data_IF_723017904175
#
_entry.id   IF_723017904175
#
_cell.length_a   1.000
_cell.length_b   1.000
_cell.length_c   1.000
_cell.angle_alpha   90.00
_cell.angle_beta   90.00
_cell.angle_gamma   90.00
#
_symmetry.space_group_name_H-M   'P 1'
#
loop_
_entity.id
_entity.type
_entity.pdbx_description
1 polymer ?
#
# COMPACT_ATOMS: atom_id res chain seq x y z
N UNK A 1 16.50 1.47 25.41
CA UNK A 1 16.42 2.55 24.34
C UNK A 1 17.61 3.60 24.27
N UNK A 2 18.27 4.17 25.16
CA UNK A 2 19.80 4.46 25.01
C UNK A 2 20.05 3.96 23.76
N UNK A 3 20.69 2.47 23.64
CA UNK A 3 20.39 1.96 22.82
C UNK A 3 20.77 2.79 21.17
N UNK A 4 19.69 3.22 21.00
CA UNK A 4 19.71 3.44 19.72
C UNK A 4 19.86 5.20 19.28
N UNK A 5 20.35 5.64 20.29
CA UNK A 5 21.11 6.99 20.11
C UNK A 5 22.68 6.80 20.06
N UNK A 6 22.72 5.79 20.88
CA UNK A 6 24.67 5.07 20.26
C UNK A 6 25.05 4.58 19.41
N UNK A 7 24.62 4.54 18.46
CA UNK A 7 24.38 4.30 16.94
C UNK A 7 24.29 5.25 15.71
N UNK A 8 24.10 6.96 16.38
CA UNK A 8 24.12 7.68 15.04
C UNK A 8 22.63 7.08 14.19
N UNK A 9 21.69 6.52 14.72
CA UNK A 9 20.03 6.43 13.72
C UNK A 9 19.42 7.84 13.89
N UNK A 10 19.76 8.39 12.81
CA UNK A 10 18.68 9.98 12.42
C UNK A 10 17.27 9.34 11.76
N UNK A 11 16.08 8.95 12.93
CA UNK A 11 15.12 8.18 11.99
C UNK A 11 14.08 9.39 11.69
N UNK A 12 14.20 9.52 10.67
CA UNK A 12 13.25 10.66 9.78
C UNK A 12 11.42 10.47 9.97
N UNK A 13 11.36 9.18 9.74
CA UNK A 13 10.07 8.22 9.16
C UNK A 13 9.82 6.93 9.80
N UNK A 14 9.13 6.70 10.03
CA UNK A 14 8.43 5.13 10.42
C UNK A 14 7.40 4.66 9.91
N UNK A 15 7.16 3.75 9.18
CA UNK A 15 6.21 3.26 8.24
C UNK A 15 5.63 2.15 8.85
N UNK A 16 4.52 2.01 9.36
CA UNK A 16 4.39 0.50 10.03
C UNK A 16 3.34 0.21 10.05
N UNK A 17 2.63 -0.95 10.39
CA UNK A 17 1.10 -1.43 10.57
C UNK A 17 0.56 -1.24 12.13
N UNK A 18 1.09 0.47 12.84
CA UNK A 18 0.74 0.84 13.90
C UNK A 18 0.64 0.28 15.35
N UNK A 19 1.42 -0.82 14.84
CA UNK A 19 0.98 -1.97 16.35
C UNK A 19 1.21 -1.12 17.37
N UNK A 20 0.40 -1.15 18.45
CA UNK A 20 0.41 -0.71 19.95
C UNK A 20 1.86 0.36 20.75
N UNK A 21 2.91 -0.79 20.63
CA UNK A 21 4.28 -0.75 21.28
C UNK A 21 5.37 0.02 20.14
N UNK A 22 4.77 0.46 19.39
CA UNK A 22 5.74 1.07 17.75
C UNK A 22 5.11 2.33 18.43
N UNK A 23 3.86 2.89 18.35
CA UNK A 23 2.72 3.65 18.67
C UNK A 23 3.69 4.86 20.10
N UNK A 24 3.41 3.48 20.62
CA UNK A 24 4.08 4.28 22.30
C UNK A 24 5.86 4.54 22.17
N UNK A 25 6.06 3.78 21.72
CA UNK A 25 7.79 3.56 22.25
C UNK A 25 8.52 4.57 21.24
N UNK A 26 8.32 4.41 19.32
CA UNK A 26 8.95 5.56 18.87
C UNK A 26 8.91 7.02 19.05
N UNK A 27 7.64 7.95 19.39
CA UNK A 27 7.43 9.18 19.97
C UNK A 27 8.92 9.57 20.98
N UNK A 28 8.76 8.50 21.31
CA UNK A 28 9.56 8.56 23.30
C UNK A 28 11.28 8.37 22.61
N UNK A 29 11.47 7.85 21.74
CA UNK A 29 12.88 7.25 21.36
C UNK A 29 13.77 8.55 20.28
N UNK A 30 12.37 9.04 19.63
CA UNK A 30 12.75 9.81 18.34
C UNK A 30 11.30 10.45 18.01
N UNK A 31 11.54 11.60 19.34
CA UNK A 31 10.38 12.95 19.22
C UNK A 31 9.97 13.53 17.81
N UNK A 32 10.79 13.81 17.01
CA UNK A 32 10.68 14.47 15.80
C UNK A 32 9.98 13.26 14.66
N UNK A 33 9.72 12.58 14.80
CA UNK A 33 9.58 11.19 13.75
C UNK A 33 8.43 11.30 13.15
N UNK A 34 8.55 11.26 11.67
CA UNK A 34 6.93 11.35 11.14
C UNK A 34 6.58 9.75 11.09
N UNK A 35 5.61 9.55 11.53
CA UNK A 35 4.52 8.68 11.94
C UNK A 35 3.52 8.02 10.95
N UNK A 36 3.83 7.28 9.61
CA UNK A 36 2.96 6.79 8.59
C UNK A 36 2.65 5.42 8.50
N UNK A 37 1.51 5.20 8.86
CA UNK A 37 0.77 3.83 9.06
C UNK A 37 0.84 3.28 7.56
N UNK A 38 1.12 1.77 7.32
CA UNK A 38 1.30 0.97 6.37
C UNK A 38 -0.32 0.96 5.21
N UNK A 39 0.07 1.50 4.45
CA UNK A 39 -0.96 1.86 3.32
C UNK A 39 -1.41 0.48 2.47
N UNK A 40 -0.48 -0.69 2.47
CA UNK A 40 -0.53 -1.73 2.14
C UNK A 40 -1.59 -2.53 2.92
N UNK A 41 -1.27 -2.58 4.03
CA UNK A 41 -2.17 -3.16 5.51
C UNK A 41 -3.52 -2.72 5.46
N UNK A 42 -3.59 -1.76 5.32
CA UNK A 42 -5.11 -1.06 5.20
C UNK A 42 -6.02 -1.61 3.96
N UNK A 43 -5.51 -1.00 3.07
CA UNK A 43 -6.15 -1.68 1.84
C UNK A 43 -5.98 -2.81 1.77
N UNK A 44 -5.18 -4.25 2.34
CA UNK A 44 -5.62 -5.14 2.20
C UNK A 44 -6.67 -5.72 3.02
N UNK A 45 -6.51 -4.93 4.47
CA UNK A 45 -7.66 -5.44 5.33
C UNK A 45 -9.54 -5.14 4.62
N UNK A 46 -9.29 -3.75 3.90
CA UNK A 46 -10.59 -3.32 3.47
C UNK A 46 -11.00 -4.39 2.03
N UNK A 47 -9.81 -4.35 1.70
CA UNK A 47 -10.14 -5.17 0.45
C UNK A 47 -10.69 -6.47 0.47
N UNK A 48 -10.33 -7.56 1.91
CA UNK A 48 -10.41 -8.60 2.35
C UNK A 48 -12.45 -8.60 2.44
N UNK A 49 -12.81 -7.76 3.19
CA UNK A 49 -13.96 -7.18 3.48
C UNK A 49 -14.95 -7.20 1.96
N UNK A 50 -14.03 -6.14 0.96
CA UNK A 50 -15.26 -6.39 -0.16
C UNK A 50 -14.91 -7.44 -0.91
N UNK A 51 -14.01 -8.22 -1.06
CA UNK A 51 -14.28 -9.98 -1.46
C UNK A 51 -15.15 -10.64 -0.84
N UNK A 52 -15.36 -9.97 0.62
CA UNK A 52 -16.67 -10.82 1.16
C UNK A 52 -17.97 -10.59 0.59
N UNK A 53 -18.30 -9.60 0.60
CA UNK A 53 -18.97 -9.35 -0.28
C UNK A 53 -19.63 -9.62 -1.59
N UNK A 54 -18.15 -9.41 -2.11
CA UNK A 54 -18.39 -10.43 -3.80
C UNK A 54 -18.81 -11.56 -3.86
N UNK A 55 -18.33 -12.64 -2.55
CA UNK A 55 -18.37 -14.00 -2.28
C UNK A 55 -20.26 -14.26 -2.35
N UNK A 56 -20.93 -13.45 -1.38
CA UNK A 56 -22.02 -13.42 -0.75
C UNK A 56 -23.06 -13.42 -1.85
N UNK A 57 -22.38 -12.51 -3.01
CA UNK A 57 -23.36 -11.77 -4.18
C UNK A 57 -23.41 -13.19 -5.10
N UNK A 58 -21.92 -13.69 -4.99
CA UNK A 58 -21.98 -14.99 -6.14
C UNK A 58 -22.73 -16.13 -5.38
N UNK A 59 -22.54 -16.68 -4.39
CA UNK A 59 -23.34 -17.49 -3.54
C UNK A 59 -24.83 -17.34 -3.57
N UNK A 60 -25.68 -16.09 -3.82
CA UNK A 60 -26.91 -16.10 -4.37
C UNK A 60 -26.76 -16.17 -5.46
N UNK A 61 -26.06 -15.74 -6.20
CA UNK A 61 -26.47 -16.17 -8.13
C UNK A 61 -26.32 -17.63 -7.86
N UNK A 62 -25.46 -18.35 -7.44
CA UNK A 62 -24.88 -19.88 -7.32
C UNK A 62 -26.09 -20.66 -7.65
N UNK A 63 -27.06 -20.08 -5.77
CA UNK A 63 -28.21 -20.66 -5.44
C UNK A 63 -29.23 -20.37 -6.71
N UNK A 64 -29.55 -19.23 -7.22
CA UNK A 64 -30.02 -18.76 -7.72
C UNK A 64 -30.72 -19.81 -8.85
N UNK A 65 -29.46 -20.24 -9.52
CA UNK A 65 -29.30 -21.16 -10.58
C UNK A 65 -29.62 -22.19 -10.49
N UNK A 66 -29.02 -22.69 -9.07
CA UNK A 66 -29.56 -24.04 -8.47
C UNK A 66 -31.20 -24.01 -8.32
N UNK A 67 -31.78 -23.53 -7.85
CA UNK A 67 -32.69 -23.47 -7.80
C UNK A 67 -34.08 -23.22 -9.04
N UNK A 68 -33.71 -22.43 -9.98
CA UNK A 68 -34.17 -22.16 -11.89
C UNK A 68 -33.95 -23.49 -11.89
N UNK A 69 -33.15 -24.51 -12.09
CA UNK A 69 -32.19 -25.41 -12.52
C UNK A 69 -33.63 -26.76 -11.88
N UNK A 70 -33.47 -26.85 -10.65
CA UNK A 70 -34.22 -27.76 -10.02
C UNK A 70 -36.34 -27.13 -10.71
N UNK A 71 -36.26 -26.15 -10.17
CA UNK A 71 -38.05 -26.21 -11.22
C UNK A 71 -38.39 -26.35 -12.57
N UNK A 72 -37.19 -26.24 -13.35
CA UNK A 72 -37.53 -26.60 -14.97
C UNK A 72 -36.67 -28.15 -14.72
N UNK A 73 -36.91 -28.52 -13.94
CA UNK A 73 -36.65 -30.40 -13.86
C UNK A 73 -38.41 -30.68 -13.40
N UNK A 74 -38.88 -32.19 -13.97
CA UNK A 74 -40.04 -32.83 -13.47
C UNK A 74 -40.88 -32.68 -12.75
N UNK A 75 -40.74 -32.32 -11.36
CA UNK A 75 -41.05 -31.79 -10.36
C UNK A 75 -41.25 -30.93 -9.61
N UNK A 76 -42.29 -29.80 -9.47
CA UNK A 76 -42.22 -28.48 -8.88
C UNK A 76 -42.18 -28.94 -7.39
N UNK A 77 -41.48 -28.75 -6.42
CA UNK A 77 -41.34 -28.63 -5.55
C UNK A 77 -41.61 -27.41 -4.47
N UNK A 78 -43.30 -27.01 -3.78
CA UNK A 78 -43.38 -26.05 -2.94
C UNK A 78 -42.36 -25.20 -2.50
N UNK A 79 -41.20 -25.99 -2.11
CA UNK A 79 -39.87 -25.43 -0.65
C UNK A 79 -38.54 -24.89 -1.78
N UNK A 80 -38.42 -25.73 -3.11
CA UNK A 80 -37.69 -24.72 -3.83
C UNK A 80 -38.08 -23.62 -4.39
N UNK A 81 -39.22 -23.57 -4.26
CA UNK A 81 -40.13 -22.54 -4.96
C UNK A 81 -40.25 -20.81 -4.07
N UNK A 82 -40.17 -21.58 -2.84
CA UNK A 82 -40.22 -20.25 -1.91
C UNK A 82 -38.26 -19.85 -1.10
N UNK A 83 -38.00 -20.76 -1.72
CA UNK A 83 -36.00 -20.03 -1.73
C UNK A 83 -36.05 -19.68 -2.98
N UNK A 84 -36.68 -20.16 -4.30
CA UNK A 84 -36.21 -18.85 -5.52
C UNK A 84 -36.40 -17.67 -5.15
N UNK A 85 -37.80 -17.53 -4.23
CA UNK A 85 -38.02 -16.12 -4.18
C UNK A 85 -37.23 -15.28 -3.31
N UNK A 86 -36.73 -15.69 -2.42
CA UNK A 86 -35.79 -15.77 -1.30
C UNK A 86 -34.78 -14.92 -1.60
N UNK A 87 -34.56 -15.84 -3.01
CA UNK A 87 -33.04 -15.40 -3.66
C UNK A 87 -32.96 -14.47 -4.12
N UNK A 88 -34.56 -14.31 -4.93
CA UNK A 88 -34.58 -12.90 -6.42
C UNK A 88 -34.44 -11.94 -5.04
N UNK A 89 -35.68 -11.82 -4.18
CA UNK A 89 -35.63 -10.70 -3.17
C UNK A 89 -34.73 -9.97 -2.86
N UNK A 90 -33.02 -10.68 -2.86
CA UNK A 90 -31.43 -10.18 -2.20
C UNK A 90 -30.79 -10.17 -3.37
N UNK A 91 -30.85 -10.92 -4.11
CA UNK A 91 -29.79 -11.15 -5.36
C UNK A 91 -29.36 -9.62 -6.08
N UNK A 92 -30.67 -8.98 -6.46
CA UNK A 92 -30.06 -7.79 -7.02
C UNK A 92 -29.49 -6.70 -6.22
N UNK A 93 -30.27 -6.92 -5.18
CA UNK A 93 -29.71 -5.56 -4.28
C UNK A 93 -28.12 -5.84 -3.69
N UNK A 94 -27.75 -7.48 -3.95
CA UNK A 94 -26.51 -7.78 -3.10
C UNK A 94 -25.46 -7.48 -4.36
N UNK A 95 -25.46 -7.82 -5.72
CA UNK A 95 -25.06 -7.33 -6.94
C UNK A 95 -24.97 -5.70 -7.10
N UNK A 96 -25.70 -4.93 -6.64
CA UNK A 96 -25.64 -2.99 -7.16
C UNK A 96 -24.56 -2.98 -6.06
N UNK A 97 -24.72 -3.26 -4.61
CA UNK A 97 -24.10 -3.13 -3.27
C UNK A 97 -22.43 -3.68 -3.76
N UNK A 98 -22.61 -4.97 -3.89
CA UNK A 98 -20.82 -5.45 -4.45
C UNK A 98 -20.01 -4.59 -5.28
N UNK A 99 -21.01 -4.12 -6.85
CA UNK A 99 -20.53 -3.59 -8.15
C UNK A 99 -19.89 -2.20 -7.50
N UNK A 100 -21.18 -1.44 -6.98
CA UNK A 100 -20.71 -0.01 -6.07
C UNK A 100 -19.04 -0.04 -5.82
N UNK A 101 -19.03 -0.99 -4.52
CA UNK A 101 -18.21 -1.36 -3.18
C UNK A 101 -16.77 -1.34 -3.80
N UNK A 102 -16.53 -2.20 -5.16
CA UNK A 102 -15.65 -2.75 -6.07
C UNK A 102 -15.27 -1.29 -6.73
N UNK A 103 -15.97 -0.79 -7.37
CA UNK A 103 -15.41 0.58 -7.84
C UNK A 103 -15.29 1.71 -6.84
N UNK A 104 -15.63 1.59 -5.96
CA UNK A 104 -15.46 2.51 -5.35
C UNK A 104 -14.00 2.46 -4.73
N UNK A 105 -13.41 1.19 -4.08
CA UNK A 105 -12.78 0.55 -3.65
C UNK A 105 -11.27 0.87 -4.49
N UNK A 106 -11.68 0.36 -5.98
CA UNK A 106 -10.82 0.95 -7.13
C UNK A 106 -10.42 2.56 -7.31
N UNK A 107 -11.06 2.91 -6.86
CA UNK A 107 -11.39 4.51 -6.62
C UNK A 107 -9.84 4.63 -6.07
N UNK A 108 -10.46 4.59 -4.64
CA UNK A 108 -9.73 4.53 -3.57
C UNK A 108 -8.15 4.48 -3.52
N UNK A 109 -8.12 2.96 -4.03
CA UNK A 109 -6.55 2.59 -4.55
C UNK A 109 -5.89 3.67 -5.78
N UNK A 110 -6.65 4.14 -6.49
CA UNK A 110 -6.03 5.17 -7.57
C UNK A 110 -5.84 6.66 -6.77
N UNK A 111 -6.61 7.16 -5.97
CA UNK A 111 -6.41 8.06 -5.42
C UNK A 111 -5.31 7.88 -4.51
N UNK A 112 -4.65 6.90 -3.90
CA UNK A 112 -3.97 6.66 -3.28
C UNK A 112 -2.53 6.41 -3.36
N UNK A 113 -2.30 6.58 -4.85
CA UNK A 113 -1.51 6.84 -6.01
C UNK A 113 -0.69 8.09 -6.12
N UNK A 114 1.21 8.09 -6.16
CA UNK A 114 1.56 9.20 -6.90
C UNK A 114 0.15 9.78 -8.17
N UNK A 115 -0.57 10.40 -8.53
CA UNK A 115 -1.31 10.42 -9.09
C UNK A 115 -1.83 12.26 -9.54
N UNK A 116 -0.97 13.29 -8.90
CA UNK A 116 -0.59 14.58 -9.14
C UNK A 116 -1.44 15.91 -8.12
N UNK A 117 -2.75 15.03 -7.58
CA UNK A 117 -3.18 15.30 -6.30
C UNK A 117 -2.60 15.86 -5.55
N UNK A 118 -3.03 16.83 -4.74
CA UNK A 118 -1.93 17.35 -3.81
C UNK A 118 -2.62 16.79 -2.14
N UNK A 119 -1.88 16.31 -0.80
CA UNK A 119 -2.47 16.15 -0.03
C UNK A 119 -3.70 16.59 0.21
N UNK A 120 -4.70 17.97 0.08
CA UNK A 120 -5.44 17.98 0.32
C UNK A 120 -6.71 17.45 -0.35
N UNK A 121 -6.40 17.68 -1.41
CA UNK A 121 -7.62 17.23 -2.81
C UNK A 121 -7.33 15.39 -2.39
N UNK A 122 -6.79 14.72 -2.07
CA UNK A 122 -6.37 13.53 -2.14
C UNK A 122 -7.50 12.66 -0.39
N UNK A 123 -7.15 13.45 0.41
CA UNK A 123 -7.67 13.31 1.45
C UNK A 123 -9.01 13.72 1.65
N UNK A 124 -9.64 14.41 1.08
CA UNK A 124 -11.04 15.10 0.83
C UNK A 124 -11.69 14.03 -0.32
N UNK A 125 -11.06 13.55 -1.05
CA UNK A 125 -11.64 12.87 -2.42
C UNK A 125 -11.44 10.86 -1.83
N UNK A 126 -10.85 10.79 -0.80
CA UNK A 126 -10.78 9.63 -0.37
C UNK A 126 -11.98 9.20 0.85
N UNK A 127 -12.13 10.68 1.36
CA UNK A 127 -12.64 10.62 2.12
C UNK A 127 -14.45 10.43 1.94
N UNK A 128 -14.59 11.40 0.74
CA UNK A 128 -16.10 11.08 0.34
C UNK A 128 -16.03 9.84 -0.63
N UNK A 129 -15.18 9.07 -0.69
CA UNK A 129 -14.78 7.55 -1.18
C UNK A 129 -15.10 6.65 0.12
N UNK A 130 -14.97 7.14 0.57
CA UNK A 130 -14.82 5.75 2.11
C UNK A 130 -16.68 6.30 2.49
N UNK A 131 -16.82 7.73 2.45
CA UNK A 131 -18.53 7.75 3.05
C UNK A 131 -19.22 6.52 2.17
N UNK A 132 -19.32 7.23 0.63
CA UNK A 132 -19.81 6.17 -0.04
C UNK A 132 -19.94 5.24 0.39
N UNK A 133 -18.72 4.42 0.16
CA UNK A 133 -18.50 3.06 0.96
C UNK A 133 -19.43 2.57 2.06
N UNK A 134 -19.42 3.46 3.21
CA UNK A 134 -20.17 3.19 4.35
C UNK A 134 -22.07 3.34 3.87
N UNK A 135 -22.09 4.16 3.38
CA UNK A 135 -23.54 4.03 2.60
C UNK A 135 -23.96 2.84 1.87
N UNK A 136 -22.98 2.79 1.20
CA UNK A 136 -23.31 1.51 0.30
C UNK A 136 -23.24 0.12 0.97
N UNK A 137 -22.73 0.43 2.20
CA UNK A 137 -22.12 -1.34 2.68
C UNK A 137 -23.85 -1.28 3.70
N UNK A 138 -24.48 -0.29 4.09
CA UNK A 138 -25.35 -0.02 4.80
C UNK A 138 -25.28 -1.01 6.33
N UNK A 139 -26.30 -0.81 7.43
CA UNK A 139 -25.85 -1.44 8.51
C UNK A 139 -25.86 -3.05 8.86
N UNK A 140 -25.79 -3.52 7.87
CA UNK A 140 -25.55 -5.33 7.83
C UNK A 140 -23.79 -6.06 8.07
N UNK A 141 -23.31 -4.92 7.77
CA UNK A 141 -21.88 -5.24 7.06
C UNK A 141 -21.09 -5.03 8.17
N UNK A 142 -20.68 -5.16 10.07
CA UNK A 142 -20.34 -5.28 10.64
C UNK A 142 -19.09 -5.08 10.23
N UNK A 143 -18.08 -5.96 9.69
CA UNK A 143 -16.85 -5.97 9.67
C UNK A 143 -16.52 -5.13 8.36
N UNK A 144 -17.27 -4.94 7.36
CA UNK A 144 -16.63 -4.00 6.60
C UNK A 144 -17.01 -2.37 7.25
N UNK A 145 -17.93 -2.70 7.90
CA UNK A 145 -18.11 -1.03 8.65
C UNK A 145 -17.02 -0.54 9.63
N UNK A 146 -16.64 -1.87 10.40
CA UNK A 146 -14.94 -1.34 11.09
C UNK A 146 -13.80 -1.18 10.65
N UNK A 147 -14.11 -1.74 9.27
CA UNK A 147 -12.75 -1.55 8.22
C UNK A 147 -12.78 0.04 7.51
N UNK A 148 -13.94 0.27 7.62
CA UNK A 148 -14.23 1.61 6.78
C UNK A 148 -13.49 2.53 7.66
N UNK A 149 -14.20 2.44 8.97
CA UNK A 149 -14.40 3.59 10.23
C UNK A 149 -12.69 3.70 10.21
N UNK A 150 -12.03 2.22 10.53
CA UNK A 150 -10.49 2.26 11.50
C UNK A 150 -9.80 2.79 10.02
N UNK A 151 -9.81 2.74 8.54
CA UNK A 151 -9.15 3.35 7.23
C UNK A 151 -9.85 4.75 7.41
N UNK A 152 -10.99 5.35 7.90
CA UNK A 152 -11.10 6.88 7.80
C UNK A 152 -10.49 7.74 9.08
N UNK A 153 -10.57 6.97 9.76
CA UNK A 153 -9.99 7.17 11.30
C UNK A 153 -8.27 7.11 10.96
N UNK A 154 -7.72 6.76 10.34
CA UNK A 154 -6.06 6.59 9.95
C UNK A 154 -5.57 7.38 8.82
N UNK A 155 -6.45 7.91 7.97
CA UNK A 155 -6.48 8.12 6.37
C UNK A 155 -5.48 9.82 6.33
N UNK A 156 -5.63 10.46 7.75
CA UNK A 156 -4.27 11.39 7.68
C UNK A 156 -3.11 11.20 7.56
N UNK A 157 -3.06 10.10 8.53
CA UNK A 157 -1.52 9.38 8.84
C UNK A 157 -1.11 8.58 7.71
N UNK A 158 -2.40 8.06 6.76
CA UNK A 158 -1.50 7.20 5.85
C UNK A 158 -1.05 7.87 4.45
N UNK A 159 -1.61 8.88 4.51
CA UNK A 159 -1.27 10.33 3.46
C UNK A 159 -0.11 11.26 4.12
N UNK A 160 1.02 10.64 4.66
CA UNK A 160 1.59 11.04 5.02
C UNK A 160 3.37 11.11 4.19
N UNK A 161 2.90 10.06 3.21
CA UNK A 161 4.08 10.30 2.27
C UNK A 161 3.83 11.26 1.18
N UNK A 162 2.24 11.71 1.10
CA UNK A 162 2.49 12.92 0.19
C UNK A 162 2.77 14.60 0.64
N UNK A 163 2.86 14.59 2.08
CA UNK A 163 3.61 15.54 2.46
C UNK A 163 5.25 15.57 2.67
N UNK A 164 5.62 13.98 2.86
CA UNK A 164 6.86 13.78 2.71
C UNK A 164 7.26 13.88 0.56
N UNK A 165 6.49 13.84 -0.18
CA UNK A 165 6.42 14.10 -1.69
C UNK A 165 6.69 16.00 -1.77
N UNK A 166 5.71 16.21 -1.03
CA UNK A 166 5.92 17.97 -1.14
C UNK A 166 6.91 18.52 -0.72
N UNK A 167 7.71 18.32 0.70
CA UNK A 167 7.93 18.23 1.17
C UNK A 167 10.11 18.76 0.02
N UNK A 168 9.73 16.97 -0.30
CA UNK A 168 11.30 16.56 -1.02
C UNK A 168 11.01 17.26 -2.44
N UNK A 169 9.99 17.64 -3.45
CA UNK A 169 10.08 18.39 -4.28
C UNK A 169 10.36 20.36 -3.79
N UNK A 170 10.28 20.49 -2.89
CA UNK A 170 10.09 22.30 -2.52
C UNK A 170 11.63 22.11 -1.93
N UNK A 171 12.07 21.08 -1.31
CA UNK A 171 13.60 21.06 -0.63
C UNK A 171 14.58 21.56 -2.31
N UNK A 172 14.23 20.83 -3.03
CA UNK A 172 14.89 20.41 -4.52
C UNK A 172 14.99 21.36 -5.20
N UNK A 173 13.61 22.32 -5.18
CA UNK A 173 13.70 23.70 -5.99
C UNK A 173 14.23 24.78 -5.23
N UNK A 174 14.07 24.61 -3.82
CA UNK A 174 14.64 25.81 -2.84
C UNK A 174 16.59 25.39 -3.37
N UNK A 175 17.51 24.21 -3.22
CA UNK A 175 18.34 23.95 -3.62
C UNK A 175 18.89 24.68 -4.44
N UNK A 176 18.30 24.18 -5.33
CA UNK A 176 18.74 24.64 -6.98
C UNK A 176 18.15 25.58 -7.36
N UNK A 177 17.96 26.72 -7.12
CA UNK A 177 17.35 28.06 -7.28
C UNK A 177 16.00 28.31 -7.89
N UNK A 178 15.44 27.08 -8.40
CA UNK A 178 14.22 26.60 -9.12
C UNK A 178 13.06 27.33 -8.12
N UNK A 179 12.16 27.88 -9.16
CA UNK A 179 10.44 28.28 -8.53
C UNK A 179 9.49 26.95 -7.85
N UNK A 180 9.45 27.15 -6.68
CA UNK A 180 8.94 25.89 -6.72
C UNK A 180 7.41 25.42 -7.12
N UNK A 181 6.64 26.51 -7.76
CA UNK A 181 5.82 26.48 -8.34
C UNK A 181 5.75 25.82 -9.72
N UNK A 182 7.42 25.52 -10.02
CA UNK A 182 7.52 24.51 -11.30
C UNK A 182 7.06 23.05 -10.81
N UNK A 183 7.48 22.83 -9.91
CA UNK A 183 7.98 21.44 -9.34
C UNK A 183 6.29 21.07 -8.84
N UNK A 184 5.51 21.67 -8.41
CA UNK A 184 4.16 21.53 -7.87
C UNK A 184 3.17 21.12 -9.07
N UNK A 185 3.73 22.26 -10.38
CA UNK A 185 3.18 21.66 -11.49
C UNK A 185 3.47 20.77 -12.66
N UNK A 186 5.11 20.38 -12.26
CA UNK A 186 5.33 18.79 -12.96
C UNK A 186 4.62 17.99 -12.02
N UNK A 187 4.71 17.68 -10.66
CA UNK A 187 3.85 16.82 -10.01
C UNK A 187 2.18 16.64 -10.61
N UNK A 188 1.99 17.64 -10.63
CA UNK A 188 -0.02 17.79 -10.91
C UNK A 188 -0.01 17.46 -12.84
N UNK A 189 1.36 17.35 -13.18
CA UNK A 189 1.48 17.12 -15.15
C UNK A 189 0.84 16.05 -15.02
N UNK A 190 1.12 14.33 -15.28
CA UNK A 190 -0.03 13.30 -15.20
C UNK A 190 -1.56 12.97 -14.80
N UNK A 191 -1.83 14.41 -14.19
CA UNK A 191 -3.05 14.38 -14.01
C UNK A 191 -4.17 15.25 -14.44
N UNK A 192 -3.45 16.03 -15.79
CA UNK A 192 -4.21 16.25 -16.73
C UNK A 192 -4.48 16.23 -17.73
N UNK A 193 -4.60 14.16 -18.12
CA UNK A 193 -4.16 13.71 -19.23
C UNK A 193 -3.71 14.15 -20.44
N UNK A 194 -2.95 13.21 -20.65
CA UNK A 194 -1.79 13.64 -21.88
C UNK A 194 -2.65 14.14 -23.04
N UNK A 195 -1.75 15.14 -23.36
CA UNK A 195 -2.67 15.66 -24.75
C UNK A 195 -3.33 16.90 -24.79
N UNK A 196 -4.08 16.70 -23.51
CA UNK A 196 -5.35 17.73 -23.27
C UNK A 196 -4.52 19.40 -23.37
N UNK A 197 -5.61 20.32 -23.37
CA UNK A 197 -5.17 21.25 -23.78
C UNK A 197 -4.74 21.96 -22.51
N UNK A 198 -5.28 21.94 -20.97
CA UNK A 198 -4.98 22.18 -19.74
C UNK A 198 -2.57 21.33 -19.61
N UNK A 199 -3.10 19.98 -20.45
CA UNK A 199 -1.59 19.86 -19.96
C UNK A 199 -0.65 20.40 -21.08
N UNK A 200 -0.85 20.68 -22.12
CA UNK A 200 -0.40 21.56 -23.13
C UNK A 200 0.50 23.38 -22.52
N UNK A 201 -1.18 23.41 -21.74
CA UNK A 201 -0.73 24.88 -21.34
C UNK A 201 0.21 24.74 -19.88
N UNK A 202 0.23 23.30 -19.38
CA UNK A 202 1.21 23.37 -18.27
C UNK A 202 2.29 23.36 -18.61
N UNK A 203 2.89 22.16 -19.76
CA UNK A 203 3.84 21.80 -20.84
C UNK A 203 4.92 23.23 -20.80
N UNK A 204 3.99 23.71 -21.35
CA UNK A 204 4.91 25.40 -22.01
C UNK A 204 4.89 26.06 -20.86
N UNK A 205 4.12 26.59 -19.80
CA UNK A 205 4.76 27.27 -18.78
C UNK A 205 5.64 26.69 -17.89
N UNK A 206 5.81 25.29 -17.93
CA UNK A 206 6.88 24.16 -17.31
C UNK A 206 8.39 24.80 -18.18
N UNK A 207 8.27 24.65 -19.47
CA UNK A 207 9.00 24.70 -20.05
C UNK A 207 9.95 26.16 -20.33
N UNK A 208 9.42 27.13 -19.81
CA UNK A 208 9.20 28.58 -19.94
C UNK A 208 9.78 28.80 -18.75
N UNK A 209 9.97 28.05 -17.61
CA UNK A 209 9.69 28.77 -15.95
C UNK A 209 11.55 27.65 -16.03
N UNK A 210 11.77 26.41 -16.31
CA UNK A 210 12.77 25.22 -16.32
C UNK A 210 13.50 25.42 -17.03
N UNK A 211 13.51 26.25 -18.82
CA UNK A 211 14.20 26.26 -19.66
C UNK A 211 14.93 24.99 -20.07
N UNK A 212 16.23 24.45 -19.83
CA UNK A 212 17.23 23.48 -20.05
C UNK A 212 17.32 22.84 -19.01
N UNK A 213 16.91 23.43 -17.79
CA UNK A 213 16.53 22.40 -16.37
C UNK A 213 14.95 21.58 -16.76
N UNK A 214 13.88 21.25 -17.62
CA UNK A 214 13.09 20.95 -17.59
C UNK A 214 13.03 19.10 -17.63
N UNK A 215 14.30 19.06 -18.53
CA UNK A 215 14.18 17.15 -18.52
C UNK A 215 14.83 16.67 -17.55
N UNK A 216 15.52 17.39 -16.63
CA UNK A 216 16.76 16.83 -15.49
C UNK A 216 15.53 17.27 -14.42
N UNK A 217 14.54 17.89 -14.25
CA UNK A 217 13.44 18.29 -13.35
C UNK A 217 12.89 17.21 -13.23
N UNK A 218 12.04 17.04 -14.34
CA UNK A 218 10.95 16.23 -15.04
C UNK A 218 11.65 14.86 -14.34
N UNK A 219 12.29 14.53 -14.54
CA UNK A 219 13.29 13.07 -13.85
C UNK A 219 13.34 13.41 -12.60
N UNK A 220 14.36 14.15 -12.17
CA UNK A 220 14.71 14.06 -10.69
C UNK A 220 12.73 14.04 -10.15
N UNK A 221 11.54 14.34 -10.80
CA UNK A 221 10.44 14.56 -9.94
C UNK A 221 9.72 12.97 -10.18
N UNK A 222 10.05 12.51 -11.02
CA UNK A 222 9.92 11.01 -10.86
C UNK A 222 11.23 9.88 -9.84
N UNK A 223 12.45 10.35 -9.57
CA UNK A 223 13.15 9.89 -8.57
C UNK A 223 12.28 9.66 -7.38
N UNK A 224 12.02 11.21 -6.98
CA UNK A 224 10.97 11.17 -5.97
C UNK A 224 10.13 10.70 -5.88
N UNK A 225 9.19 10.13 -7.27
CA UNK A 225 7.42 9.69 -6.67
C UNK A 225 8.23 7.91 -6.51
N UNK A 226 9.37 7.41 -7.08
CA UNK A 226 9.75 6.07 -7.13
C UNK A 226 10.48 6.07 -5.72
N UNK A 227 11.44 6.42 -5.19
CA UNK A 227 11.91 6.81 -4.13
C UNK A 227 11.06 6.33 -2.60
N UNK A 228 9.69 7.26 -2.71
CA UNK A 228 8.86 7.10 -1.49
C UNK A 228 7.73 5.73 -1.16
N UNK A 229 8.34 5.67 -0.25
CA UNK A 229 8.05 4.15 0.65
C UNK A 229 6.81 4.71 1.37
N UNK A 230 5.89 3.85 1.08
CA UNK A 230 4.22 4.36 1.34
C UNK A 230 3.76 2.74 2.19
N UNK A 231 4.61 2.02 2.18
CA UNK A 231 4.19 0.61 2.84
C UNK A 231 5.36 -0.35 3.55
N UNK A 232 5.11 -1.24 4.65
CA UNK A 232 6.35 -1.42 5.00
C UNK A 232 6.61 -2.93 4.12
N UNK A 233 6.28 -3.26 3.18
CA UNK A 233 6.43 -4.39 2.16
C UNK A 233 7.42 -5.29 2.40
N UNK A 234 8.63 -4.38 2.68
CA UNK A 234 10.32 -5.12 2.53
C UNK A 234 10.30 -6.03 4.22
N UNK A 235 9.63 -5.28 5.11
CA UNK A 235 9.90 -5.54 6.51
C UNK A 235 8.92 -6.69 6.27
N UNK A 236 7.75 -6.63 6.00
CA UNK A 236 6.55 -7.93 5.87
C UNK A 236 6.99 -9.06 5.12
N UNK A 237 8.08 -8.54 3.94
CA UNK A 237 8.69 -9.93 3.28
C UNK A 237 9.37 -10.54 4.41
N UNK A 238 10.33 -9.91 4.98
CA UNK A 238 11.52 -10.23 5.81
C UNK A 238 10.68 -11.21 6.75
N UNK A 239 9.51 -10.58 7.87
CA UNK A 239 9.04 -11.16 8.76
C UNK A 239 8.49 -12.90 7.76
N UNK A 240 7.67 -12.64 6.92
CA UNK A 240 7.60 -13.77 5.85
C UNK A 240 8.18 -14.97 6.08
N UNK A 241 9.12 -14.68 5.50
CA UNK A 241 10.24 -15.74 5.64
C UNK A 241 11.27 -15.82 6.73
N UNK A 242 10.55 -15.28 7.59
CA UNK A 242 11.08 -15.27 9.45
C UNK A 242 9.90 -16.16 9.76
N UNK A 243 8.88 -15.82 9.41
CA UNK A 243 7.67 -17.11 10.36
C UNK A 243 7.94 -18.64 10.47
N UNK A 244 8.57 -19.09 9.40
CA UNK A 244 8.09 -20.72 9.36
C UNK A 244 9.56 -20.78 9.83
N UNK A 245 10.61 -20.34 10.42
CA UNK A 245 11.80 -20.46 11.23
C UNK A 245 11.40 -20.48 12.68
N UNK A 246 10.54 -19.15 13.35
CA UNK A 246 10.05 -19.42 13.94
C UNK A 246 9.04 -20.20 14.97
N UNK A 247 8.19 -20.93 13.64
CA UNK A 247 7.42 -21.28 14.01
C UNK A 247 7.49 -23.08 14.30
N UNK A 248 8.85 -23.50 14.21
CA UNK A 248 9.83 -24.77 14.37
C UNK A 248 10.32 -24.32 15.76
N UNK A 249 10.11 -23.35 16.82
CA UNK A 249 10.43 -23.63 18.20
C UNK A 249 9.47 -23.05 18.65
N UNK A 250 9.04 -23.49 19.84
CA UNK A 250 8.30 -22.78 20.90
C UNK A 250 9.17 -21.99 21.32
N UNK A 251 10.33 -22.22 21.80
CA UNK A 251 11.30 -20.67 22.25
C UNK A 251 12.27 -20.59 21.30
N UNK A 252 12.76 -19.46 20.79
CA UNK A 252 13.52 -19.22 19.75
C UNK A 252 14.74 -18.58 20.72
N UNK A 253 16.29 -19.23 20.55
CA UNK A 253 17.64 -18.87 21.23
C UNK A 253 17.59 -17.75 20.48
N UNK A 254 18.92 -17.03 21.57
CA UNK A 254 19.19 -16.19 20.75
C UNK A 254 20.25 -16.72 19.75
N UNK A 255 20.94 -17.70 19.82
CA UNK A 255 21.82 -18.37 18.67
C UNK A 255 21.33 -18.57 16.96
N UNK A 256 19.91 -18.94 17.80
CA UNK A 256 19.10 -18.98 16.68
C UNK A 256 19.09 -18.11 15.14
N UNK A 257 18.56 -16.80 15.94
CA UNK A 257 18.58 -15.65 15.42
C UNK A 257 19.88 -14.98 14.98
N UNK A 258 21.15 -15.40 15.90
CA UNK A 258 22.24 -15.10 15.14
C UNK A 258 22.31 -15.85 13.98
N UNK A 259 22.29 -16.88 13.49
CA UNK A 259 22.01 -17.78 12.22
C UNK A 259 21.60 -17.49 11.74
N UNK A 260 20.09 -16.78 11.58
CA UNK A 260 19.35 -16.65 10.63
C UNK A 260 19.66 -15.40 10.21
N UNK A 261 20.14 -13.90 11.11
CA UNK A 261 21.11 -13.02 10.65
C UNK A 261 22.23 -13.08 9.66
N UNK A 262 22.85 -13.89 9.94
CA UNK A 262 24.35 -14.65 8.86
C UNK A 262 23.49 -15.41 8.10
N UNK A 263 22.64 -16.21 8.27
CA UNK A 263 21.83 -16.51 6.83
C UNK A 263 21.30 -15.86 6.01
N UNK A 264 20.45 -14.73 5.82
CA UNK A 264 20.12 -13.48 5.25
C UNK A 264 20.72 -13.00 4.85
N UNK A 265 21.77 -12.55 5.67
CA UNK A 265 22.52 -11.79 4.88
C UNK A 265 23.66 -12.43 4.10
N UNK A 266 23.79 -13.47 3.93
CA UNK A 266 24.39 -14.21 3.51
C UNK A 266 24.36 -14.38 1.90
N UNK A 267 23.14 -15.29 1.96
CA UNK A 267 22.86 -15.74 1.36
C UNK A 267 22.41 -14.75 -0.16
N UNK A 268 23.10 -15.30 -1.59
CA UNK A 268 22.96 -14.51 -2.49
C UNK A 268 21.39 -14.58 -3.19
N UNK A 269 21.27 -13.48 -4.20
CA UNK A 269 20.20 -13.76 -4.82
C UNK A 269 19.94 -14.47 -6.41
N UNK A 270 19.11 -15.31 -6.20
CA UNK A 270 18.91 -15.78 -7.26
C UNK A 270 17.94 -15.73 -8.39
N UNK A 271 17.30 -14.30 -8.05
CA UNK A 271 16.74 -13.79 -8.86
C UNK A 271 15.90 -12.53 -7.81
N UNK A 272 15.86 -11.26 -8.92
CA UNK A 272 15.59 -10.35 -8.19
C UNK A 272 14.73 -9.27 -9.29
N UNK A 273 13.84 -7.86 -9.24
CA UNK A 273 13.67 -7.40 -9.88
C UNK A 273 14.55 -6.20 -10.64
N UNK A 274 15.54 -6.00 -9.76
CA UNK A 274 16.64 -5.26 -10.10
C UNK A 274 18.03 -6.20 -10.44
N UNK A 275 18.31 -5.88 -11.57
CA UNK A 275 19.17 -6.82 -12.15
C UNK A 275 20.54 -6.87 -11.42
N UNK A 276 21.11 -5.61 -11.08
CA UNK A 276 22.20 -5.41 -10.15
C UNK A 276 22.32 -6.03 -8.94
N UNK A 277 21.07 -6.56 -8.13
CA UNK A 277 21.47 -7.96 -7.22
C UNK A 277 21.35 -9.28 -7.39
N UNK A 278 21.10 -9.54 -8.71
CA UNK A 278 20.99 -10.88 -8.88
C UNK A 278 22.95 -11.51 -8.15
N UNK A 279 22.81 -12.63 -7.76
CA UNK A 279 24.15 -13.37 -7.96
C UNK A 279 24.48 -12.23 -6.50
N UNK A 280 23.93 -11.42 -6.14
CA UNK A 280 24.69 -10.66 -4.99
C UNK A 280 23.84 -10.83 -3.60
N UNK A 281 24.33 -10.87 -2.03
CA UNK A 281 23.78 -11.23 -1.01
C UNK A 281 23.90 -9.51 -0.37
N UNK A 282 22.67 -9.85 0.36
CA UNK A 282 22.43 -8.38 1.67
C UNK A 282 23.62 -7.67 2.00
N UNK A 283 24.61 -8.55 2.69
CA UNK A 283 25.88 -8.04 2.49
C UNK A 283 26.63 -7.51 1.81
N UNK A 284 27.23 -8.24 0.64
CA UNK A 284 27.71 -7.75 -0.31
C UNK A 284 27.24 -6.38 -1.07
N UNK A 285 25.45 -5.93 -1.19
CA UNK A 285 24.90 -4.87 -1.69
C UNK A 285 25.20 -3.60 -1.05
N UNK A 286 25.84 -4.07 0.54
CA UNK A 286 25.67 -3.00 2.00
C UNK A 286 27.04 -2.61 1.27
N UNK A 287 28.04 -3.30 1.68
CA UNK A 287 29.11 -3.21 1.19
C UNK A 287 30.01 -2.91 0.37
N UNK A 288 29.47 -3.42 -1.13
CA UNK A 288 30.03 -3.25 -2.16
C UNK A 288 31.44 -4.72 -2.73
N UNK A 289 31.35 -5.02 -1.51
CA UNK A 289 33.01 -5.96 -1.29
C UNK A 289 32.20 -7.08 -1.57
N UNK A 290 32.59 -8.33 -2.17
CA UNK A 290 32.34 -10.13 -2.18
C UNK A 290 32.44 -10.46 -0.86
N UNK A 291 31.45 -11.01 -0.30
CA UNK A 291 31.54 -11.87 1.57
C UNK A 291 31.69 -13.68 0.30
N UNK A 292 31.44 -14.58 1.58
CA UNK A 292 31.51 -15.50 1.77
C UNK A 292 29.99 -15.59 1.95
N UNK A 293 29.53 -17.24 0.92
CA UNK A 293 28.09 -17.24 1.33
C UNK A 293 28.07 -18.26 2.62
N UNK A 294 26.85 -18.49 2.94
CA UNK A 294 26.34 -18.55 4.23
C UNK A 294 27.35 -20.37 4.24
N UNK A 295 27.59 -21.18 3.34
CA UNK A 295 27.81 -22.45 3.77
C UNK A 295 28.99 -22.32 4.03
N UNK A 296 29.87 -21.51 3.16
CA UNK A 296 31.42 -21.43 3.30
C UNK A 296 31.60 -20.93 5.05
N UNK A 297 30.76 -19.79 5.23
CA UNK A 297 30.81 -19.22 7.26
C UNK A 297 30.33 -20.49 8.25
N UNK A 298 29.18 -21.09 7.47
CA UNK A 298 28.80 -21.79 8.88
C UNK A 298 30.08 -23.23 8.59
N UNK A 299 30.31 -23.71 7.23
CA UNK A 299 31.47 -24.57 7.45
C UNK A 299 32.78 -24.53 7.39
N UNK A 300 32.93 -22.98 7.71
CA UNK A 300 34.77 -22.43 7.69
C UNK A 300 35.40 -23.25 6.62
N UNK A 301 35.04 -22.80 5.15
CA UNK A 301 35.66 -23.07 4.18
C UNK A 301 36.13 -21.88 3.55
#
# INVERSE_FOLDING_TARGET
>A
METCKARNLNLEVSISDCGAGLLSGIPKAFPDVMIQPDLFHWLMELGKEISSQERKAYSLLSDYYQYEDALNGQRLHEKTFQKLLAVEEKLLPALDRCDTLLILYEWLKEMTRCNGYDRGDVAALCGWILERMEETAGESSGRLSQALSKTRKNLPGILVYLERIEKALRDYALEHGYPGEAFVLLYKLPGYGFGTEKYRAADRRLRHMLKNAYADSYRKVQEILDGVKRASSLVENLNGRLRPYMNLKRMVPEKFLTLLKVYFNTKRYRRSRKADRVGKSPLELLTGQKHEDFYDIVCGR
#
